data_IF_542348529141
#
_entry.id   IF_542348529141
#
_cell.length_a   1.000
_cell.length_b   1.000
_cell.length_c   1.000
_cell.angle_alpha   90.00
_cell.angle_beta   90.00
_cell.angle_gamma   90.00
#
_symmetry.space_group_name_H-M   'P 1'
#
loop_
_entity.id
_entity.type
_entity.pdbx_description
1 polymer ?
#
# COMPACT_ATOMS: atom_id res chain seq x y z
N UNK A 1 31.00 -79.46 -28.81
CA UNK A 1 31.46 -80.35 -27.66
C UNK A 1 31.79 -79.79 -26.65
N UNK A 2 31.35 -79.96 -25.41
CA UNK A 2 31.61 -79.77 -24.09
C UNK A 2 31.68 -78.24 -23.28
N UNK A 3 30.60 -77.66 -22.44
CA UNK A 3 30.63 -77.29 -21.50
C UNK A 3 32.27 -76.84 -20.95
N UNK A 4 31.71 -75.80 -19.45
CA UNK A 4 31.03 -75.71 -18.32
C UNK A 4 31.01 -74.24 -18.15
N UNK A 5 30.03 -73.57 -17.46
CA UNK A 5 30.08 -72.68 -16.04
C UNK A 5 31.13 -72.21 -15.77
N UNK A 6 31.17 -70.26 -15.32
CA UNK A 6 31.08 -70.41 -14.07
C UNK A 6 30.11 -68.86 -13.33
N UNK A 7 29.42 -68.82 -12.59
CA UNK A 7 28.76 -68.04 -11.78
C UNK A 7 29.92 -66.63 -11.26
N UNK A 8 29.19 -65.17 -11.71
CA UNK A 8 29.30 -64.07 -10.94
C UNK A 8 28.53 -63.61 -10.76
N UNK A 9 28.54 -63.11 -9.46
CA UNK A 9 27.58 -61.96 -8.55
C UNK A 9 27.78 -60.59 -8.50
N UNK A 10 26.23 -59.67 -8.44
CA UNK A 10 26.11 -59.01 -8.25
C UNK A 10 27.60 -57.67 -7.70
N UNK A 11 27.63 -56.72 -8.52
CA UNK A 11 27.26 -55.44 -8.24
C UNK A 11 27.51 -54.03 -9.19
N UNK A 12 25.76 -53.79 -8.87
CA UNK A 12 25.39 -52.22 -9.75
C UNK A 12 25.64 -51.64 -8.64
N UNK A 13 26.98 -50.42 -9.10
CA UNK A 13 27.35 -49.53 -7.99
C UNK A 13 26.42 -48.10 -8.38
N UNK A 14 25.15 -48.34 -7.34
CA UNK A 14 23.86 -47.11 -7.64
C UNK A 14 24.64 -45.64 -6.88
N UNK A 15 25.02 -44.70 -7.63
CA UNK A 15 25.08 -43.82 -7.36
C UNK A 15 24.29 -42.73 -6.49
N UNK A 16 24.14 -42.97 -5.18
CA UNK A 16 23.47 -42.11 -4.37
C UNK A 16 23.72 -40.43 -4.51
N UNK A 17 23.56 -39.60 -5.25
CA UNK A 17 23.41 -38.12 -5.70
C UNK A 17 21.93 -37.56 -4.81
N UNK A 18 22.48 -37.72 -3.44
CA UNK A 18 21.46 -36.70 -2.75
C UNK A 18 21.57 -35.88 -2.87
N UNK A 19 20.83 -34.91 -3.87
CA UNK A 19 20.76 -33.70 -3.73
C UNK A 19 19.61 -33.18 -3.11
N UNK A 20 19.83 -32.81 -1.95
CA UNK A 20 19.18 -32.34 -1.12
C UNK A 20 18.79 -30.79 -1.72
N UNK A 21 17.07 -31.09 -2.03
CA UNK A 21 16.17 -30.11 -2.29
C UNK A 21 15.74 -29.41 -1.06
N UNK A 22 16.92 -28.10 -0.64
CA UNK A 22 16.73 -27.38 -0.17
C UNK A 22 15.49 -26.47 -0.89
N UNK A 23 14.57 -26.97 -1.35
CA UNK A 23 13.40 -25.89 -1.04
C UNK A 23 13.03 -25.04 -0.32
N UNK A 24 13.28 -23.94 0.15
CA UNK A 24 12.82 -23.28 1.27
C UNK A 24 11.61 -22.97 0.85
N UNK A 25 10.43 -23.46 1.15
CA UNK A 25 8.94 -23.51 0.30
C UNK A 25 9.07 -21.73 0.98
N UNK A 26 8.69 -20.55 -0.17
CA UNK A 26 8.54 -19.15 0.74
C UNK A 26 7.39 -19.40 0.59
N UNK A 27 6.46 -19.81 2.07
CA UNK A 27 5.40 -19.79 2.45
C UNK A 27 5.13 -18.80 2.85
N UNK A 28 3.98 -18.09 1.83
CA UNK A 28 3.59 -16.62 1.91
C UNK A 28 3.09 -16.41 3.93
N UNK A 29 4.33 -16.27 3.95
CA UNK A 29 3.80 -15.48 5.45
C UNK A 29 3.09 -13.79 5.35
N UNK A 30 1.99 -13.88 5.78
CA UNK A 30 1.11 -12.76 5.89
C UNK A 30 1.96 -12.08 7.14
N UNK A 31 2.34 -11.36 6.71
CA UNK A 31 3.53 -10.04 7.65
C UNK A 31 2.66 -9.26 7.20
N UNK A 32 2.12 -8.49 8.97
CA UNK A 32 1.02 -7.94 8.64
C UNK A 32 1.74 -6.66 10.03
N UNK A 33 0.79 -5.30 10.51
CA UNK A 33 1.35 -4.52 11.22
C UNK A 33 0.19 -4.31 12.16
N UNK A 34 0.45 -4.25 13.74
CA UNK A 34 -0.09 -4.17 14.70
C UNK A 34 -0.06 -2.89 15.42
N UNK A 35 -0.84 -2.23 15.78
CA UNK A 35 -0.64 -0.76 17.11
C UNK A 35 -1.08 -1.21 17.71
N UNK A 36 -0.12 -1.22 18.77
CA UNK A 36 -0.56 -1.53 20.68
C UNK A 36 -1.22 -0.34 21.05
N UNK A 37 -2.05 -0.79 22.40
CA UNK A 37 -2.71 0.28 23.02
C UNK A 37 -2.22 1.56 23.49
N UNK A 38 -0.41 1.88 22.95
CA UNK A 38 0.23 2.72 23.45
C UNK A 38 0.45 3.77 22.06
N UNK A 39 0.21 3.23 21.16
CA UNK A 39 0.28 3.95 19.64
C UNK A 39 1.35 3.28 18.62
N UNK A 40 1.66 2.12 19.39
CA UNK A 40 3.43 2.29 18.42
C UNK A 40 3.19 0.79 18.16
N UNK A 41 3.63 1.05 16.91
CA UNK A 41 3.52 0.46 15.29
C UNK A 41 4.31 -1.27 15.62
N UNK A 42 3.99 -2.46 15.25
CA UNK A 42 5.30 -3.69 15.53
C UNK A 42 4.65 -4.74 14.58
N UNK A 43 5.35 -5.11 13.62
CA UNK A 43 5.19 -6.37 13.16
C UNK A 43 4.77 -7.95 13.35
N UNK A 44 3.57 -8.42 13.24
CA UNK A 44 3.11 -9.61 13.61
C UNK A 44 2.81 -10.47 12.37
N UNK A 45 3.15 -11.60 12.65
CA UNK A 45 2.87 -12.41 11.68
C UNK A 45 1.55 -13.55 12.26
N UNK A 46 1.52 -14.03 11.16
CA UNK A 46 -0.20 -14.61 11.45
C UNK A 46 -0.10 -16.77 10.61
N UNK A 47 -0.54 -16.95 11.31
CA UNK A 47 -0.24 -18.61 11.01
C UNK A 47 -1.28 -19.32 9.26
N UNK A 48 -0.89 -19.27 8.25
CA UNK A 48 -1.06 -19.29 6.75
C UNK A 48 -2.44 -20.60 7.13
N UNK A 49 -2.67 -21.22 8.17
CA UNK A 49 -3.76 -22.83 8.09
C UNK A 49 -4.90 -22.27 8.01
N UNK A 50 -5.04 -21.24 9.17
CA UNK A 50 -6.41 -20.45 9.17
C UNK A 50 -7.03 -19.92 8.10
N UNK A 51 -6.18 -19.42 7.51
CA UNK A 51 -6.32 -18.78 5.45
C UNK A 51 -7.31 -19.60 4.92
N UNK A 52 -6.28 -20.81 4.74
CA UNK A 52 -6.36 -22.14 3.37
C UNK A 52 -8.00 -22.44 4.14
N UNK A 53 -8.23 -22.62 5.34
CA UNK A 53 -9.46 -23.07 5.79
C UNK A 53 -10.54 -22.00 5.51
N UNK A 54 -10.97 -20.73 5.92
CA UNK A 54 -11.52 -19.78 5.54
C UNK A 54 -11.89 -19.53 3.85
N UNK A 55 -10.62 -19.53 3.12
CA UNK A 55 -10.89 -19.64 2.02
C UNK A 55 -11.32 -20.94 1.49
N UNK A 56 -11.26 -22.06 1.50
CA UNK A 56 -11.58 -22.99 1.10
C UNK A 56 -13.28 -23.17 1.55
N UNK A 57 -13.72 -22.65 2.31
CA UNK A 57 -15.10 -22.35 2.49
C UNK A 57 -15.41 -21.34 2.10
N UNK A 58 -14.95 -20.13 1.61
CA UNK A 58 -15.87 -19.39 1.04
C UNK A 58 -15.73 -19.59 -0.33
N UNK A 59 -14.97 -20.54 -0.99
CA UNK A 59 -14.64 -21.06 -2.62
C UNK A 59 -16.25 -21.76 -3.02
N UNK A 60 -16.92 -22.63 -1.76
CA UNK A 60 -17.90 -23.46 -2.13
C UNK A 60 -18.86 -22.43 -2.44
N UNK A 61 -19.16 -21.62 -1.59
CA UNK A 61 -20.35 -20.39 -1.75
C UNK A 61 -20.15 -19.45 -3.01
N UNK A 62 -18.98 -19.35 -3.95
CA UNK A 62 -18.76 -18.50 -4.77
C UNK A 62 -19.72 -18.17 -6.00
N UNK A 63 -20.72 -18.74 -6.07
CA UNK A 63 -21.46 -19.06 -7.65
C UNK A 63 -22.72 -18.23 -7.58
N UNK A 64 -23.30 -17.15 -6.63
CA UNK A 64 -24.62 -16.17 -6.91
C UNK A 64 -24.01 -15.05 -6.50
N UNK A 65 -24.25 -14.27 -7.15
CA UNK A 65 -24.56 -12.47 -6.69
C UNK A 65 -23.10 -11.32 -6.77
N UNK A 66 -23.30 -11.20 -5.83
CA UNK A 66 -21.74 -10.23 -5.47
C UNK A 66 -20.70 -11.07 -5.74
N UNK A 67 -20.78 -12.27 -5.18
CA UNK A 67 -19.70 -13.25 -5.09
C UNK A 67 -18.66 -13.64 -6.16
N UNK A 68 -19.87 -13.49 -7.54
CA UNK A 68 -19.43 -13.78 -9.32
C UNK A 68 -18.02 -12.52 -9.28
N UNK A 69 -17.07 -13.23 -9.95
CA UNK A 69 -16.19 -12.55 -10.78
C UNK A 69 -16.58 -11.41 -12.06
N UNK A 70 -15.95 -10.44 -11.79
CA UNK A 70 -16.91 -9.16 -12.88
C UNK A 70 -15.52 -8.52 -13.26
N UNK A 71 -15.07 -8.09 -14.73
CA UNK A 71 -14.19 -7.33 -15.21
C UNK A 71 -14.43 -5.92 -15.35
N UNK A 72 -16.07 -5.45 -15.00
CA UNK A 72 -16.24 -4.01 -14.50
C UNK A 72 -17.09 -4.19 -13.80
N UNK A 73 -17.48 -4.03 -12.50
CA UNK A 73 -18.43 -4.17 -11.53
C UNK A 73 -18.48 -2.73 -11.24
N UNK A 74 -19.60 -1.82 -11.83
CA UNK A 74 -20.08 -0.93 -10.80
C UNK A 74 -20.56 -0.32 -9.26
N UNK A 75 -20.53 0.55 -8.86
CA UNK A 75 -20.87 0.92 -7.53
C UNK A 75 -21.25 2.41 -7.76
N UNK A 76 -22.51 2.71 -7.46
CA UNK A 76 -22.93 3.77 -7.11
C UNK A 76 -23.24 4.28 -5.95
N UNK A 77 -22.12 5.49 -5.28
CA UNK A 77 -21.87 6.02 -4.45
C UNK A 77 -22.93 6.35 -3.55
N UNK A 78 -23.63 7.10 -4.57
CA UNK A 78 -25.10 8.04 -3.83
C UNK A 78 -26.26 7.05 -3.55
N UNK A 79 -26.33 5.82 -4.69
CA UNK A 79 -27.62 4.61 -4.04
C UNK A 79 -26.54 4.05 -3.07
N UNK A 80 -25.79 3.46 -3.00
CA UNK A 80 -25.13 3.03 -1.86
C UNK A 80 -25.26 3.73 -0.77
N UNK A 81 -25.13 5.17 -0.34
CA UNK A 81 -25.56 5.70 0.78
C UNK A 81 -26.57 5.57 1.06
N UNK A 82 -27.87 5.85 0.05
CA UNK A 82 -29.16 5.39 0.37
C UNK A 82 -29.72 3.92 1.11
N UNK A 83 -29.46 3.32 0.44
CA UNK A 83 -29.04 1.82 0.80
C UNK A 83 -28.72 1.51 2.52
N UNK A 84 -27.46 2.30 2.68
CA UNK A 84 -26.66 2.31 3.86
C UNK A 84 -27.48 2.95 5.24
N UNK A 85 -28.38 4.31 5.07
CA UNK A 85 -29.02 5.01 5.25
C UNK A 85 -30.03 3.84 5.78
N UNK A 86 -30.93 3.85 4.89
CA UNK A 86 -32.01 2.69 5.13
C UNK A 86 -31.58 1.67 5.85
N UNK A 87 -30.79 0.60 5.82
CA UNK A 87 -30.40 -0.19 6.72
C UNK A 87 -29.85 0.08 8.54
N UNK A 88 -29.52 1.26 8.62
CA UNK A 88 -29.09 2.18 9.76
C UNK A 88 -30.63 2.27 10.28
N UNK A 89 -31.20 3.10 9.57
CA UNK A 89 -32.88 3.19 10.12
C UNK A 89 -33.73 1.77 10.41
N UNK A 90 -33.49 1.30 10.06
CA UNK A 90 -33.85 -0.41 10.29
C UNK A 90 -33.23 -0.68 11.69
N UNK A 91 -32.59 0.00 12.27
CA UNK A 91 -31.01 -0.82 13.17
C UNK A 91 -30.78 -2.04 12.73
N UNK A 92 -30.20 -2.15 11.88
CA UNK A 92 -29.45 -3.06 11.08
C UNK A 92 -28.23 -2.14 11.26
N UNK A 93 -26.79 -2.86 10.66
CA UNK A 93 -25.32 -2.79 10.67
C UNK A 93 -25.00 -2.69 9.03
N UNK A 94 -23.62 -1.72 8.44
CA UNK A 94 -23.99 -2.03 7.07
C UNK A 94 -23.05 -3.72 6.87
N UNK A 95 -23.23 -3.80 5.86
CA UNK A 95 -23.52 -5.93 5.87
C UNK A 95 -21.69 -5.63 5.01
N UNK A 96 -21.33 -6.94 5.07
CA UNK A 96 -19.86 -7.29 4.81
C UNK A 96 -19.75 -6.31 2.90
N UNK A 97 -20.66 -6.85 2.24
CA UNK A 97 -20.90 -6.66 0.63
C UNK A 97 -20.39 -4.79 0.49
N UNK A 98 -21.32 -4.56 1.79
CA UNK A 98 -21.01 -2.80 1.50
C UNK A 98 -19.62 -2.00 1.79
N UNK A 99 -18.91 -3.28 2.71
CA UNK A 99 -17.68 -2.72 3.34
C UNK A 99 -16.82 -2.77 2.39
N UNK A 100 -17.47 -4.20 1.99
CA UNK A 100 -15.99 -4.46 0.35
C UNK A 100 -16.59 -3.95 -0.70
N UNK A 101 -17.66 -3.18 -1.03
CA UNK A 101 -17.88 -2.50 -2.35
C UNK A 101 -18.60 -3.56 -3.31
N UNK A 102 -19.11 -4.33 -2.78
CA UNK A 102 -19.52 -5.46 -3.95
C UNK A 102 -18.63 -6.13 -4.59
N UNK A 103 -17.17 -6.20 -3.88
CA UNK A 103 -15.60 -7.25 -3.92
C UNK A 103 -15.25 -6.91 -4.94
N UNK A 104 -15.28 -5.56 -5.09
CA UNK A 104 -14.02 -4.70 -5.87
C UNK A 104 -12.69 -4.60 -5.70
N UNK A 105 -11.82 -5.06 -6.84
CA UNK A 105 -10.56 -5.58 -6.30
C UNK A 105 -9.60 -4.28 -6.83
N UNK A 106 -10.27 -3.41 -7.85
CA UNK A 106 -9.29 -2.43 -7.89
C UNK A 106 -10.20 -1.49 -8.33
N UNK A 107 -10.17 0.07 -8.56
CA UNK A 107 -10.91 0.91 -8.75
C UNK A 107 -9.93 1.39 -10.01
N UNK A 108 -10.85 1.33 -11.43
CA UNK A 108 -10.10 1.89 -12.84
C UNK A 108 -10.58 3.26 -13.27
N UNK A 109 -12.19 3.08 -13.26
CA UNK A 109 -12.77 4.39 -13.63
C UNK A 109 -14.32 5.13 -11.99
N UNK A 110 -14.01 6.25 -12.88
CA UNK A 110 -14.88 6.87 -11.93
C UNK A 110 -15.99 7.59 -13.30
N UNK A 111 -17.39 6.80 -12.89
CA UNK A 111 -18.44 7.98 -14.21
C UNK A 111 -19.25 8.54 -13.39
N UNK A 112 -19.96 9.67 -13.93
CA UNK A 112 -20.77 10.39 -13.64
C UNK A 112 -22.50 10.46 -14.73
N UNK A 113 -23.29 10.16 -14.27
CA UNK A 113 -24.62 9.84 -15.33
C UNK A 113 -25.28 10.81 -15.14
N UNK A 114 -25.16 11.69 -15.52
CA UNK A 114 -26.52 13.57 -15.41
C UNK A 114 -27.90 12.77 -15.27
N UNK A 115 -28.14 11.91 -16.04
CA UNK A 115 -29.98 11.46 -15.98
C UNK A 115 -30.12 10.78 -15.36
N UNK A 116 -29.26 9.80 -14.79
CA UNK A 116 -29.53 9.74 -13.35
C UNK A 116 -28.96 9.87 -12.05
N UNK A 117 -28.19 10.89 -11.88
CA UNK A 117 -27.59 11.73 -11.10
C UNK A 117 -26.36 10.60 -10.50
N UNK A 118 -26.14 9.14 -11.28
CA UNK A 118 -25.71 8.56 -10.30
C UNK A 118 -23.45 9.00 -10.26
N UNK A 119 -23.13 8.89 -9.16
CA UNK A 119 -21.67 8.96 -8.96
C UNK A 119 -21.30 7.36 -8.87
N UNK A 120 -20.73 7.17 -10.03
CA UNK A 120 -20.21 5.68 -9.97
C UNK A 120 -18.80 5.60 -10.17
N UNK A 121 -18.37 4.59 -9.40
CA UNK A 121 -16.89 4.02 -9.01
C UNK A 121 -16.77 2.67 -9.79
N UNK A 122 -16.14 2.56 -10.52
CA UNK A 122 -15.94 0.81 -11.55
C UNK A 122 -14.30 0.32 -11.71
N UNK A 123 -14.55 -1.20 -11.57
CA UNK A 123 -13.46 -1.71 -11.58
C UNK A 123 -13.59 -3.49 -11.50
N UNK A 124 -12.48 -3.99 -12.11
CA UNK A 124 -12.85 -5.61 -12.01
C UNK A 124 -12.81 -5.89 -10.40
N UNK A 125 -14.03 -7.16 -9.80
CA UNK A 125 -14.30 -7.09 -8.61
C UNK A 125 -14.43 -8.83 -8.99
N UNK A 126 -14.59 -9.24 -7.59
CA UNK A 126 -14.77 -10.80 -7.55
C UNK A 126 -15.40 -11.03 -6.10
N UNK A 127 -15.60 -12.67 -5.61
CA UNK A 127 -15.95 -12.70 -4.45
C UNK A 127 -14.90 -12.76 -3.62
N UNK A 128 -15.25 -12.05 -2.06
CA UNK A 128 -14.07 -11.89 -1.00
C UNK A 128 -14.55 -12.85 0.18
N UNK A 129 -13.76 -12.47 0.87
CA UNK A 129 -13.62 -13.88 2.21
C UNK A 129 -12.16 -12.92 3.02
N UNK A 130 -13.33 -12.53 4.30
CA UNK A 130 -11.97 -12.31 5.76
C UNK A 130 -10.88 -13.18 5.78
N UNK A 131 -9.77 -12.45 5.39
CA UNK A 131 -8.54 -13.65 5.84
C UNK A 131 -8.12 -13.12 7.10
N UNK A 132 -7.32 -13.90 7.79
CA UNK A 132 -6.93 -14.27 9.12
C UNK A 132 -6.38 -12.99 10.14
N UNK A 133 -6.22 -11.39 8.78
CA UNK A 133 -6.78 -10.35 9.91
C UNK A 133 -7.41 -9.74 9.50
N UNK A 134 -8.83 -10.83 9.88
CA UNK A 134 -9.74 -9.93 9.50
C UNK A 134 -10.55 -8.71 8.15
N UNK A 135 -9.69 -8.73 6.92
CA UNK A 135 -9.23 -8.30 5.55
C UNK A 135 -9.96 -8.43 4.68
N UNK A 136 -10.82 -7.74 3.99
CA UNK A 136 -11.45 -8.44 2.97
C UNK A 136 -10.90 -8.46 1.81
N UNK A 137 -10.65 -10.04 1.27
CA UNK A 137 -9.56 -10.36 -0.02
C UNK A 137 -10.44 -10.89 -0.78
N UNK A 138 -10.23 -11.10 -2.11
CA UNK A 138 -10.62 -11.45 -3.88
C UNK A 138 -9.89 -13.16 -3.27
N UNK A 139 -11.57 -14.04 -3.88
CA UNK A 139 -11.06 -15.10 -3.43
C UNK A 139 -9.76 -15.30 -4.49
N UNK A 140 -9.94 -15.49 -5.68
CA UNK A 140 -9.33 -15.95 -6.77
C UNK A 140 -7.95 -15.08 -7.21
N UNK A 141 -8.03 -13.77 -6.76
CA UNK A 141 -7.01 -12.84 -7.35
C UNK A 141 -5.99 -12.83 -5.87
N UNK A 142 -6.91 -13.04 -4.68
CA UNK A 142 -5.73 -12.63 -3.19
C UNK A 142 -5.82 -11.00 -3.10
N UNK A 143 -6.38 -10.55 -3.99
CA UNK A 143 -6.51 -8.66 -3.86
C UNK A 143 -7.02 -8.63 -2.99
N UNK A 144 -6.48 -7.44 -2.02
CA UNK A 144 -7.55 -6.56 -1.11
C UNK A 144 -8.70 -6.23 -1.79
N UNK A 145 -9.79 -5.99 -1.75
CA UNK A 145 -11.16 -5.23 -1.65
C UNK A 145 -10.77 -3.73 -1.37
N UNK A 146 -11.59 -3.31 -2.06
CA UNK A 146 -11.50 -1.57 -2.12
C UNK A 146 -12.75 -1.97 -0.99
N UNK A 147 -12.30 -1.19 0.21
CA UNK A 147 -13.12 -0.92 1.59
C UNK A 147 -13.43 0.50 1.37
N UNK A 148 -14.89 0.22 2.04
CA UNK A 148 -15.73 1.36 1.93
C UNK A 148 -15.41 2.85 3.25
N UNK A 149 -14.40 2.09 4.21
CA UNK A 149 -14.37 2.75 4.91
C UNK A 149 -13.18 3.96 4.31
N UNK A 150 -12.03 3.46 3.31
CA UNK A 150 -11.39 3.88 2.78
C UNK A 150 -11.58 4.93 1.46
N UNK A 151 -12.53 4.49 0.84
CA UNK A 151 -13.58 5.39 0.14
C UNK A 151 -14.29 6.49 0.73
N UNK A 152 -14.73 6.21 1.94
CA UNK A 152 -15.24 7.47 2.99
C UNK A 152 -14.18 8.25 3.32
N UNK A 153 -13.35 8.07 4.01
CA UNK A 153 -11.77 8.69 4.08
C UNK A 153 -11.49 9.51 3.52
N UNK A 154 -11.56 9.10 2.06
CA UNK A 154 -10.87 9.91 1.07
C UNK A 154 -12.15 11.01 0.73
N UNK A 155 -13.53 10.44 0.62
CA UNK A 155 -14.76 11.58 0.15
C UNK A 155 -15.01 12.45 1.12
N UNK A 156 -14.45 12.20 2.24
CA UNK A 156 -14.47 13.65 3.48
C UNK A 156 -12.65 14.20 3.28
N UNK A 157 -12.28 13.73 2.44
CA UNK A 157 -10.86 14.52 2.53
C UNK A 157 -11.20 15.30 1.03
N UNK A 158 -12.04 15.25 0.36
CA UNK A 158 -12.70 15.80 -0.80
C UNK A 158 -14.00 16.14 -0.87
N UNK A 159 -14.72 16.11 0.32
CA UNK A 159 -16.22 16.63 0.33
C UNK A 159 -16.70 17.60 -0.17
N UNK A 160 -17.53 17.69 -0.52
CA UNK A 160 -18.89 18.77 -1.13
C UNK A 160 -18.97 20.07 -0.13
N UNK A 161 -18.17 21.03 -0.91
CA UNK A 161 -18.06 22.61 -0.58
C UNK A 161 -17.15 22.91 0.20
N UNK A 162 -16.18 22.12 0.48
CA UNK A 162 -14.88 22.53 1.30
C UNK A 162 -13.91 22.63 1.01
N UNK A 163 -13.01 23.07 1.26
CA UNK A 163 -11.54 22.93 0.60
C UNK A 163 -10.74 21.77 0.51
N UNK A 164 -10.40 21.76 -0.40
CA UNK A 164 -9.89 20.68 -1.06
C UNK A 164 -8.61 20.00 -0.23
N UNK A 165 -8.24 18.85 0.22
CA UNK A 165 -7.35 18.31 1.00
C UNK A 165 -5.70 18.36 -0.14
N UNK A 166 -5.22 19.39 0.04
CA UNK A 166 -3.87 19.84 -0.45
C UNK A 166 -2.68 18.73 -0.82
N UNK A 167 -2.62 17.67 0.17
CA UNK A 167 -1.25 16.71 0.45
C UNK A 167 -1.87 15.79 1.94
N UNK A 168 -2.03 14.51 1.52
CA UNK A 168 -2.13 13.34 2.28
C UNK A 168 -0.57 12.90 2.40
N UNK A 169 -0.41 13.20 3.53
CA UNK A 169 0.96 12.36 3.29
C UNK A 169 1.15 12.01 5.07
N UNK A 170 2.30 10.43 5.25
CA UNK A 170 2.69 10.20 6.57
C UNK A 170 4.09 10.29 6.46
N UNK A 171 4.93 10.73 7.70
CA UNK A 171 6.29 10.61 8.00
C UNK A 171 6.17 10.20 9.28
N UNK A 172 7.56 9.40 9.17
CA UNK A 172 8.34 8.96 10.21
C UNK A 172 9.31 9.08 10.23
N UNK A 173 9.93 9.94 11.61
CA UNK A 173 11.27 10.66 11.65
C UNK A 173 11.45 10.69 12.63
N UNK A 174 12.31 10.81 13.52
CA UNK A 174 12.97 10.61 15.12
C UNK A 174 13.30 12.28 15.44
N UNK A 175 12.77 12.11 16.88
CA UNK A 175 12.64 13.08 17.30
C UNK A 175 14.39 13.84 17.29
N UNK A 176 14.09 14.87 17.71
CA UNK A 176 14.97 16.05 17.84
C UNK A 176 16.04 15.38 19.18
N UNK A 177 15.40 15.16 19.70
CA UNK A 177 16.64 14.67 20.65
C UNK A 177 17.27 13.59 20.90
N UNK A 178 16.39 12.95 20.08
CA UNK A 178 16.83 11.28 19.43
C UNK A 178 18.09 11.66 18.55
N UNK A 179 17.50 12.67 17.47
CA UNK A 179 18.95 12.89 16.19
C UNK A 179 20.09 13.63 17.35
N UNK A 180 19.85 14.12 18.37
CA UNK A 180 20.97 14.72 18.86
C UNK A 180 21.87 13.69 20.01
N UNK A 181 20.80 12.96 20.86
CA UNK A 181 21.52 11.50 21.22
C UNK A 181 22.22 10.74 20.10
N UNK A 182 21.93 10.50 19.00
CA UNK A 182 22.54 10.11 17.83
C UNK A 182 23.81 10.68 17.68
N UNK A 183 23.84 11.55 17.41
CA UNK A 183 25.02 12.69 16.77
C UNK A 183 25.97 12.30 17.40
N UNK A 184 25.68 12.34 19.33
CA UNK A 184 26.80 12.20 20.30
C UNK A 184 27.00 10.97 20.69
N UNK A 185 26.60 9.85 20.29
CA UNK A 185 26.94 8.53 20.30
C UNK A 185 28.13 8.24 19.16
N UNK A 186 27.74 8.99 17.78
CA UNK A 186 28.69 8.61 16.58
C UNK A 186 29.78 9.22 16.81
N UNK A 187 29.78 10.70 17.45
CA UNK A 187 30.84 11.20 18.12
C UNK A 187 31.57 10.27 19.35
N UNK A 188 31.35 10.12 19.85
CA UNK A 188 32.29 9.61 21.01
C UNK A 188 32.71 7.86 20.52
N UNK A 189 31.98 7.06 19.64
CA UNK A 189 32.38 5.83 18.96
C UNK A 189 33.28 6.19 17.85
N UNK A 190 33.32 7.47 17.18
CA UNK A 190 34.28 8.19 15.50
C UNK A 190 35.85 7.57 16.24
N UNK A 191 36.61 6.76 15.09
CA UNK A 191 37.97 6.11 14.70
C UNK A 191 38.34 4.78 16.40
N UNK A 192 37.46 4.48 16.48
CA UNK A 192 37.42 3.35 17.63
C UNK A 192 36.43 2.42 16.95
N UNK A 193 35.69 2.19 15.97
CA UNK A 193 35.06 1.14 15.26
C UNK A 193 35.65 -0.13 13.91
N UNK A 194 35.21 -0.79 14.71
CA UNK A 194 35.81 -2.33 13.98
C UNK A 194 34.36 -3.44 13.26
N UNK A 195 34.42 -4.15 12.14
CA UNK A 195 33.88 -4.58 12.27
C UNK A 195 32.89 -5.82 13.09
N UNK A 196 33.49 -6.20 13.83
CA UNK A 196 33.05 -7.37 15.20
C UNK A 196 32.27 -6.37 15.70
N UNK A 197 32.31 -4.93 16.44
CA UNK A 197 31.42 -3.56 16.76
C UNK A 197 29.60 -3.53 16.02
N UNK A 198 29.59 -4.04 14.54
CA UNK A 198 28.56 -4.00 14.23
C UNK A 198 27.40 -4.05 14.85
N UNK A 199 27.13 -5.25 15.61
CA UNK A 199 25.64 -5.38 16.40
C UNK A 199 25.80 -4.33 17.57
N UNK A 200 26.68 -4.22 18.27
CA UNK A 200 26.54 -3.11 19.42
C UNK A 200 26.64 -1.49 19.18
N UNK A 201 26.47 -1.17 17.87
CA UNK A 201 26.32 0.09 17.46
C UNK A 201 24.97 -0.21 16.59
N UNK A 202 24.60 -0.88 16.17
CA UNK A 202 23.22 -0.79 15.53
C UNK A 202 22.50 -0.55 16.93
N UNK A 203 22.69 -1.59 17.95
CA UNK A 203 22.20 -1.09 18.94
C UNK A 203 21.99 -0.23 19.85
N UNK A 204 23.36 0.60 19.82
CA UNK A 204 23.88 1.99 20.43
C UNK A 204 22.82 2.91 19.73
N UNK A 205 22.85 2.90 18.55
CA UNK A 205 22.14 3.77 17.45
C UNK A 205 20.77 3.80 17.72
N UNK A 206 20.15 2.26 17.99
CA UNK A 206 18.52 2.03 18.02
C UNK A 206 17.85 2.84 19.36
N UNK A 207 18.73 2.85 20.45
CA UNK A 207 18.54 2.72 21.65
C UNK A 207 18.76 4.34 21.98
N UNK A 208 19.99 5.43 21.06
CA UNK A 208 20.29 6.50 21.41
C UNK A 208 18.77 7.22 20.45
N UNK A 209 18.67 6.71 19.04
CA UNK A 209 17.84 7.66 18.62
C UNK A 209 16.23 7.17 18.98
N UNK A 210 16.08 6.28 19.39
CA UNK A 210 14.81 6.01 20.42
C UNK A 210 13.54 5.95 19.99
N UNK A 211 12.24 5.97 19.81
CA UNK A 211 11.23 5.75 19.09
C UNK A 211 10.94 7.02 18.11
N UNK A 212 10.89 6.56 16.67
CA UNK A 212 10.30 7.65 15.97
C UNK A 212 9.00 8.11 15.64
N UNK A 213 8.82 9.50 15.65
CA UNK A 213 7.47 10.18 15.08
C UNK A 213 6.51 9.59 14.05
N UNK A 214 5.15 9.34 14.18
CA UNK A 214 4.65 8.90 12.81
C UNK A 214 4.10 10.49 12.63
N UNK A 215 3.76 11.37 11.86
CA UNK A 215 2.66 12.43 11.64
C UNK A 215 2.02 11.99 10.07
N UNK A 216 0.89 12.44 10.38
CA UNK A 216 -0.40 12.03 9.36
C UNK A 216 -0.84 13.58 8.69
N UNK A 217 -1.15 13.79 8.04
CA UNK A 217 -1.81 14.74 7.34
C UNK A 217 -2.65 14.61 6.02
N UNK A 218 -3.62 15.69 5.99
CA UNK A 218 -4.57 15.16 4.84
C UNK A 218 -5.75 14.39 5.45
N UNK A 219 -5.58 13.26 6.33
CA UNK A 219 -6.62 12.14 6.89
C UNK A 219 -6.61 12.24 8.46
N UNK A 220 -7.59 11.78 9.10
CA UNK A 220 -7.52 11.48 10.08
C UNK A 220 -6.82 10.09 10.31
N UNK A 221 -5.74 10.33 11.40
CA UNK A 221 -4.97 8.89 11.71
C UNK A 221 -5.40 7.78 12.58
N UNK A 222 -6.95 7.51 12.99
CA UNK A 222 -7.24 6.65 13.34
C UNK A 222 -8.20 6.22 12.34
N UNK A 223 -7.86 6.07 11.01
CA UNK A 223 -8.04 5.18 9.75
C UNK A 223 -7.15 3.97 9.34
N UNK A 224 -8.23 3.33 8.69
CA UNK A 224 -7.76 2.30 7.99
C UNK A 224 -6.86 2.85 6.97
N UNK A 225 -7.48 3.78 6.24
CA UNK A 225 -6.12 4.36 5.51
C UNK A 225 -4.89 5.13 5.94
N UNK A 226 -4.92 5.40 7.20
CA UNK A 226 -4.00 6.23 7.56
C UNK A 226 -2.70 4.60 8.34
N UNK A 227 -3.34 4.24 8.55
CA UNK A 227 -2.40 2.82 9.03
C UNK A 227 -2.02 2.11 7.52
N UNK A 228 -2.37 1.95 7.17
CA UNK A 228 -1.53 1.50 5.46
C UNK A 228 -0.51 2.13 5.15
N UNK A 229 -0.87 3.57 4.93
CA UNK A 229 0.38 4.62 4.76
C UNK A 229 1.86 4.48 5.84
N UNK A 230 0.89 4.65 7.11
CA UNK A 230 2.59 4.07 7.87
C UNK A 230 3.22 2.55 7.99
N UNK A 231 2.41 1.61 8.04
CA UNK A 231 2.72 0.08 7.60
C UNK A 231 4.03 0.28 6.58
N UNK A 232 2.90 0.90 5.13
CA UNK A 232 3.73 1.15 3.79
C UNK A 232 5.47 1.64 3.97
N UNK A 233 5.41 3.17 4.35
CA UNK A 233 6.62 3.66 4.79
C UNK A 233 7.67 2.87 5.50
N UNK A 234 7.15 2.23 6.64
CA UNK A 234 7.90 1.46 7.72
C UNK A 234 8.68 -0.03 7.00
N UNK A 235 7.96 -0.51 6.55
CA UNK A 235 8.53 -2.14 5.85
C UNK A 235 9.39 -1.49 4.65
N UNK A 236 9.28 -0.07 3.81
CA UNK A 236 9.78 -0.18 3.03
C UNK A 236 11.06 0.41 3.44
N UNK A 237 11.32 0.97 4.87
CA UNK A 237 12.38 0.88 5.43
C UNK A 237 13.31 0.00 6.00
N UNK A 238 12.30 -1.10 6.11
CA UNK A 238 12.68 -2.33 6.19
C UNK A 238 13.54 -2.95 5.20
N UNK A 239 13.16 -3.10 4.16
CA UNK A 239 13.71 -3.88 2.74
C UNK A 239 15.12 -2.61 2.11
N UNK A 240 15.00 -1.13 2.38
CA UNK A 240 15.98 -0.63 2.06
C UNK A 240 17.21 -0.68 2.90
N UNK A 241 17.18 -1.17 4.11
CA UNK A 241 18.24 -1.83 5.34
C UNK A 241 18.12 -2.65 5.32
N UNK A 242 17.59 -3.92 4.55
CA UNK A 242 17.69 -5.49 4.32
C UNK A 242 17.71 -6.19 5.41
N UNK A 243 16.56 -4.84 6.50
CA UNK A 243 15.92 -6.45 7.52
C UNK A 243 14.95 -7.08 6.93
N UNK A 244 13.92 -6.59 5.78
CA UNK A 244 12.81 -6.99 5.39
C UNK A 244 13.48 -7.36 3.93
N UNK A 245 13.05 -8.69 3.95
CA UNK A 245 13.29 -9.37 1.94
C UNK A 245 12.13 -9.58 1.83
N UNK A 246 11.34 -9.20 1.04
CA UNK A 246 10.46 -9.26 -0.12
C UNK A 246 10.47 -10.51 -0.90
N UNK A 247 9.10 -11.19 -1.55
CA UNK A 247 9.28 -12.18 -2.21
C UNK A 247 9.60 -12.22 -3.97
N UNK A 248 10.26 -10.96 -3.96
CA UNK A 248 10.74 -10.74 -5.39
C UNK A 248 12.27 -10.37 -5.31
N UNK A 249 12.68 -10.12 -6.53
CA UNK A 249 14.42 -10.29 -6.73
C UNK A 249 14.67 -8.84 -6.81
N UNK A 250 14.56 -7.66 -5.33
CA UNK A 250 15.30 -6.51 -5.45
C UNK A 250 16.70 -6.78 -4.34
N UNK A 251 17.31 -6.02 -4.89
CA UNK A 251 18.40 -5.86 -3.76
C UNK A 251 18.25 -4.47 -3.57
N UNK A 252 18.60 -4.28 -1.52
CA UNK A 252 18.29 -3.26 -0.92
C UNK A 252 19.28 -2.31 -1.14
N UNK A 253 19.24 -1.21 -0.46
CA UNK A 253 19.98 -0.04 -0.66
C UNK A 253 21.22 -0.09 0.23
N UNK A 254 20.98 -0.80 1.35
CA UNK A 254 22.51 -1.74 2.00
C UNK A 254 23.26 -2.98 0.97
N UNK A 255 23.36 -3.25 -0.07
CA UNK A 255 23.84 -4.51 -0.45
C UNK A 255 24.84 -3.52 -1.74
N UNK A 256 23.34 -2.18 -1.96
CA UNK A 256 24.43 -1.47 -3.38
C UNK A 256 25.19 -0.46 -2.67
N UNK A 257 24.95 0.09 -1.40
CA UNK A 257 25.51 1.32 -1.02
C UNK A 257 27.37 1.20 -0.82
N UNK A 258 28.17 2.34 -1.39
CA UNK A 258 29.84 2.13 -1.51
C UNK A 258 29.97 2.80 -0.58
N UNK A 259 30.73 2.50 0.32
CA UNK A 259 31.02 3.17 2.00
C UNK A 259 32.38 4.23 1.62
N UNK A 260 32.87 4.29 0.52
CA UNK A 260 33.92 5.59 0.09
C UNK A 260 32.78 6.51 -0.46
N UNK A 261 31.89 6.80 -0.44
CA UNK A 261 30.93 7.68 -1.41
C UNK A 261 29.70 8.29 -0.58
N UNK A 262 29.63 7.72 0.30
CA UNK A 262 28.36 7.92 1.56
C UNK A 262 29.23 8.48 2.80
N UNK A 263 28.83 9.91 2.99
CA UNK A 263 29.63 10.63 3.87
C UNK A 263 29.18 9.78 5.60
N UNK A 264 29.95 9.93 6.49
CA UNK A 264 29.61 9.41 7.61
C UNK A 264 28.48 9.86 8.58
N UNK A 265 27.73 10.86 7.58
CA UNK A 265 26.50 12.08 8.54
C UNK A 265 25.46 12.00 7.50
N UNK A 266 25.96 11.12 5.99
CA UNK A 266 24.71 11.31 5.11
C UNK A 266 23.12 10.43 5.52
N UNK A 267 22.46 11.01 5.32
CA UNK A 267 20.69 10.29 5.87
C UNK A 267 20.37 9.82 4.22
N UNK A 268 19.99 8.86 3.74
CA UNK A 268 18.78 9.21 2.58
C UNK A 268 17.66 8.87 3.79
N UNK A 269 16.45 9.51 3.12
CA UNK A 269 15.13 9.84 3.41
C UNK A 269 14.48 9.28 1.79
N UNK A 270 13.38 8.05 1.82
CA UNK A 270 12.73 7.96 0.86
C UNK A 270 11.03 7.76 0.93
N UNK A 271 10.33 8.29 0.16
CA UNK A 271 9.13 7.97 0.46
C UNK A 271 8.04 7.77 -0.72
N UNK A 272 6.85 7.12 -0.82
CA UNK A 272 6.35 6.56 -1.90
C UNK A 272 5.22 8.37 -2.25
N UNK A 273 4.84 8.01 -3.80
CA UNK A 273 4.50 9.00 -4.43
C UNK A 273 3.40 8.11 -5.36
N UNK A 274 2.58 9.27 -6.31
CA UNK A 274 1.78 8.42 -7.09
C UNK A 274 2.37 8.62 -8.30
N UNK A 275 2.07 7.76 -9.47
CA UNK A 275 2.80 8.44 -10.98
C UNK A 275 1.74 8.88 -10.98
N UNK A 276 1.41 10.26 -11.16
CA UNK A 276 0.77 11.19 -11.91
C UNK A 276 0.27 11.09 -13.03
N UNK A 277 0.87 10.59 -14.57
CA UNK A 277 1.26 10.55 -15.72
C UNK A 277 -0.16 9.48 -16.23
N UNK A 278 -0.85 9.09 -15.05
CA UNK A 278 -1.77 7.90 -15.50
C UNK A 278 -3.10 7.87 -15.65
N UNK A 279 -3.91 9.46 -15.82
CA UNK A 279 -5.31 9.24 -16.12
C UNK A 279 -5.46 9.87 -17.40
N UNK A 280 -6.77 9.03 -17.83
CA UNK A 280 -7.60 9.56 -18.78
C UNK A 280 -8.41 9.41 -18.80
N UNK A 281 -9.11 11.01 -19.06
CA UNK A 281 -10.76 11.98 -18.84
C UNK A 281 -11.29 12.19 -20.70
N UNK A 282 -12.65 11.50 -20.19
CA UNK A 282 -13.32 11.97 -21.82
C UNK A 282 -13.33 13.37 -21.97
N UNK A 283 -13.76 13.86 -23.04
CA UNK A 283 -13.93 15.12 -23.83
C UNK A 283 -14.44 15.99 -22.61
N UNK A 284 -15.97 15.42 -22.72
CA UNK A 284 -17.14 16.13 -21.43
C UNK A 284 -16.75 16.15 -20.00
N UNK A 285 -15.39 15.44 -19.65
CA UNK A 285 -15.53 15.40 -18.38
C UNK A 285 -16.06 14.36 -16.84
N UNK A 286 -17.47 13.12 -17.74
CA UNK A 286 -18.19 12.62 -17.24
C UNK A 286 -17.65 11.34 -17.02
N UNK A 287 -16.31 10.65 -17.46
CA UNK A 287 -15.44 9.94 -17.18
C UNK A 287 -14.39 10.32 -17.48
N UNK A 288 -13.72 9.46 -15.97
CA UNK A 288 -12.29 8.89 -15.74
C UNK A 288 -11.94 7.90 -15.96
N UNK A 289 -10.67 7.18 -16.47
CA UNK A 289 -10.47 6.02 -16.41
C UNK A 289 -8.64 6.39 -15.40
N UNK A 290 -8.04 5.04 -14.10
CA UNK A 290 -7.44 5.24 -14.20
C UNK A 290 -6.60 4.26 -14.41
N UNK A 291 -5.32 4.74 -15.72
CA UNK A 291 -4.53 3.50 -16.73
C UNK A 291 -3.72 2.67 -15.47
N UNK A 292 -2.77 2.03 -16.49
CA UNK A 292 -1.51 1.53 -15.18
C UNK A 292 -0.83 2.46 -14.38
N UNK A 293 -1.41 3.41 -13.21
CA UNK A 293 -1.06 3.90 -12.68
C UNK A 293 0.01 2.81 -11.18
N UNK A 294 0.82 3.92 -11.76
CA UNK A 294 2.20 2.99 -10.42
C UNK A 294 2.40 3.64 -9.38
N UNK A 295 2.94 3.38 -8.10
CA UNK A 295 3.49 3.96 -7.18
C UNK A 295 4.80 3.79 -7.27
N UNK A 296 5.45 5.66 -7.10
CA UNK A 296 7.00 5.95 -7.29
C UNK A 296 7.33 5.26 -6.04
N UNK A 297 8.62 5.07 -5.75
CA UNK A 297 9.66 5.44 -4.74
C UNK A 297 10.59 6.29 -5.24
N UNK A 298 10.35 7.52 -4.21
CA UNK A 298 11.63 8.44 -4.90
C UNK A 298 12.32 8.83 -3.60
N UNK A 299 13.78 9.40 -3.91
CA UNK A 299 14.63 9.70 -2.24
C UNK A 299 14.91 11.42 -2.76
N UNK A 300 15.34 11.76 -1.51
CA UNK A 300 15.80 12.75 -0.94
C UNK A 300 17.31 12.94 -0.08
N UNK A 301 18.30 13.56 -0.33
CA UNK A 301 19.20 13.80 -0.21
C UNK A 301 19.29 14.72 0.86
N UNK A 302 19.90 13.82 2.34
CA UNK A 302 19.38 15.01 3.89
C UNK A 302 20.53 14.93 4.66
N UNK A 303 21.09 15.85 5.50
CA UNK A 303 21.95 15.43 6.29
C UNK A 303 21.29 16.51 7.26
N UNK A 304 22.32 15.83 8.74
CA UNK A 304 21.44 16.09 10.07
C UNK A 304 22.84 17.13 10.31
N UNK A 305 22.38 18.46 10.92
CA UNK A 305 23.17 19.57 11.24
C UNK A 305 22.37 19.97 13.02
N UNK A 306 22.95 20.48 13.83
CA UNK A 306 22.38 20.61 15.04
C UNK A 306 21.30 20.40 15.72
N UNK A 307 21.31 19.09 15.18
CA UNK A 307 19.79 18.35 15.76
C UNK A 307 18.30 18.39 14.93
N UNK A 308 18.96 19.10 13.67
CA UNK A 308 18.25 18.90 12.66
C UNK A 308 18.25 18.65 11.61
N UNK A 309 17.27 18.19 10.50
CA UNK A 309 17.95 17.89 8.89
C UNK A 309 18.09 18.88 8.46
N UNK A 310 18.47 19.02 7.15
CA UNK A 310 18.65 20.22 6.02
C UNK A 310 19.19 19.33 4.78
N UNK A 311 18.05 19.67 3.67
CA UNK A 311 18.22 19.44 2.57
C UNK A 311 19.59 19.54 1.98
N UNK A 312 20.18 18.81 0.99
CA UNK A 312 21.71 18.82 0.82
C UNK A 312 21.26 18.92 -0.84
N UNK A 313 21.83 20.58 -1.55
CA UNK A 313 21.72 20.60 -3.06
C UNK A 313 23.35 19.78 -2.89
N UNK A 314 23.76 18.52 -3.54
CA UNK A 314 24.68 17.50 -4.14
C UNK A 314 24.44 16.28 -4.72
N UNK A 315 25.93 15.45 -4.60
CA UNK A 315 25.73 14.74 -5.59
C UNK A 315 24.82 13.29 -5.17
N UNK A 316 24.06 12.76 -5.83
CA UNK A 316 22.91 12.35 -5.59
C UNK A 316 23.39 10.93 -5.64
N UNK A 317 23.05 9.92 -4.49
CA UNK A 317 23.57 8.65 -3.86
C UNK A 317 22.72 7.77 -4.85
N UNK A 318 24.01 7.44 -5.96
CA UNK A 318 23.48 6.43 -7.12
C UNK A 318 22.51 5.46 -6.23
N UNK A 319 23.51 4.47 -5.48
CA UNK A 319 22.51 2.93 -4.79
C UNK A 319 21.08 3.32 -4.40
N UNK A 320 20.79 5.30 -3.69
CA UNK A 320 19.47 5.33 -3.38
C UNK A 320 18.72 5.48 -4.69
N UNK A 321 19.11 5.93 -5.22
CA UNK A 321 18.87 6.55 -6.58
C UNK A 321 18.42 5.27 -7.48
N UNK A 322 18.81 3.88 -7.40
CA UNK A 322 19.16 2.47 -7.87
C UNK A 322 18.24 1.84 -7.00
N UNK A 323 18.15 1.76 -5.68
CA UNK A 323 17.20 1.03 -4.83
C UNK A 323 15.68 2.05 -5.23
N UNK A 324 15.29 3.09 -5.33
CA UNK A 324 13.98 3.93 -5.58
C UNK A 324 13.47 3.14 -6.91
N UNK A 325 14.41 3.28 -8.03
CA UNK A 325 14.17 2.85 -9.17
C UNK A 325 13.88 1.18 -9.47
N UNK A 326 14.74 0.47 -8.75
CA UNK A 326 14.07 -0.81 -8.99
C UNK A 326 13.04 -1.30 -7.98
N UNK A 327 12.99 -0.68 -7.09
CA UNK A 327 11.57 -0.67 -6.40
C UNK A 327 10.42 -0.74 -7.25
N UNK A 328 10.52 0.76 -7.99
CA UNK A 328 9.49 1.46 -8.77
C UNK A 328 9.02 0.35 -9.83
N UNK A 329 10.40 0.06 -10.34
CA UNK A 329 9.90 -0.92 -11.57
C UNK A 329 9.68 -2.55 -11.39
N UNK A 330 9.99 -2.66 -9.55
CA UNK A 330 9.41 -3.96 -9.01
C UNK A 330 8.02 -4.24 -8.57
N UNK A 331 7.59 -2.64 -8.01
CA UNK A 331 6.52 -2.45 -7.52
C UNK A 331 5.10 -3.46 -7.90
N UNK A 332 4.56 -3.38 -9.31
CA UNK A 332 3.84 -4.40 -9.40
C UNK A 332 3.93 -5.83 -8.95
N UNK A 333 4.86 -6.32 -8.86
CA UNK A 333 5.14 -7.91 -8.77
C UNK A 333 4.70 -7.72 -7.20
N UNK A 334 5.62 -6.73 -6.87
CA UNK A 334 5.58 -6.28 -5.28
C UNK A 334 4.00 -6.74 -4.62
N UNK A 335 3.06 -5.95 -5.26
CA UNK A 335 2.04 -4.96 -4.51
C UNK A 335 1.14 -6.69 -4.92
N UNK A 336 1.50 -7.70 -5.89
CA UNK A 336 0.64 -9.03 -6.02
C UNK A 336 1.09 -10.10 -4.86
N UNK A 337 2.06 -9.86 -4.24
CA UNK A 337 2.45 -10.40 -3.35
C UNK A 337 3.04 -10.14 -1.54
N UNK A 338 2.66 -9.00 -1.61
CA UNK A 338 2.87 -8.50 -0.27
C UNK A 338 1.65 -7.24 -0.15
N UNK A 339 0.48 -7.32 0.72
CA UNK A 339 -0.89 -6.90 0.76
C UNK A 339 -0.52 -5.60 0.80
N UNK A 340 0.30 -4.90 1.96
CA UNK A 340 0.36 -3.68 2.12
C UNK A 340 0.84 -2.74 0.75
N UNK A 341 1.48 -3.06 -0.16
CA UNK A 341 1.91 -2.02 -0.92
C UNK A 341 0.70 -2.26 -2.59
N UNK A 342 -0.28 -3.84 -2.05
CA UNK A 342 -1.70 -3.56 -3.19
C UNK A 342 -2.59 -2.48 -2.28
N UNK A 343 -2.94 -2.41 -1.52
CA UNK A 343 -3.71 -1.61 -0.39
C UNK A 343 -3.14 -0.20 -0.95
N UNK A 344 -1.91 0.34 -0.61
CA UNK A 344 -1.13 1.61 -0.62
C UNK A 344 -1.86 2.16 -2.49
N UNK A 345 -1.38 1.20 -3.39
CA UNK A 345 -1.63 1.62 -4.79
C UNK A 345 -3.42 1.88 -4.61
N UNK A 346 -4.01 1.15 -3.84
CA UNK A 346 -5.48 1.13 -4.06
C UNK A 346 -5.84 2.43 -3.36
N UNK A 347 -5.31 2.83 -2.21
CA UNK A 347 -5.63 3.99 -1.67
C UNK A 347 -5.37 5.02 -2.47
N UNK A 348 -4.07 4.78 -3.07
CA UNK A 348 -3.88 6.22 -3.88
C UNK A 348 -4.70 6.62 -4.83
N UNK A 349 -5.22 5.46 -5.83
CA UNK A 349 -6.42 5.57 -6.88
C UNK A 349 -8.04 6.16 -5.88
N UNK A 350 -8.02 5.51 -5.33
CA UNK A 350 -9.39 6.07 -4.16
C UNK A 350 -9.04 7.75 -4.33
N UNK A 351 -7.72 8.30 -3.32
CA UNK A 351 -7.28 9.24 -3.21
C UNK A 351 -8.01 10.28 -4.75
N UNK A 352 -6.98 10.00 -5.57
CA UNK A 352 -7.54 10.42 -7.10
C UNK A 352 -8.91 10.33 -7.78
N UNK A 353 -9.27 9.31 -6.69
CA UNK A 353 -11.36 9.41 -7.79
C UNK A 353 -11.90 10.07 -6.93
N UNK A 354 -11.61 10.29 -5.49
CA UNK A 354 -12.41 11.39 -4.56
C UNK A 354 -12.04 12.85 -4.94
N UNK A 355 -10.86 13.46 -5.18
CA UNK A 355 -10.34 14.50 -5.64
C UNK A 355 -11.34 14.70 -7.18
N UNK A 356 -11.15 13.65 -8.15
CA UNK A 356 -11.70 13.81 -9.46
C UNK A 356 -12.91 14.21 -8.96
N UNK A 357 -13.56 13.20 -8.28
CA UNK A 357 -14.66 13.59 -8.10
C UNK A 357 -15.32 15.16 -7.81
N UNK A 358 -14.34 15.58 -6.80
CA UNK A 358 -14.62 16.98 -6.32
C UNK A 358 -14.32 17.88 -7.06
N UNK A 359 -13.43 17.59 -8.09
CA UNK A 359 -12.77 18.76 -9.41
C UNK A 359 -13.73 19.13 -10.31
N UNK A 360 -14.42 17.68 -10.70
CA UNK A 360 -15.53 18.31 -11.64
C UNK A 360 -16.85 18.90 -11.06
N UNK A 361 -16.84 18.57 -9.79
CA UNK A 361 -18.23 19.34 -9.14
C UNK A 361 -19.26 18.02 -8.92
N UNK A 362 -18.90 16.58 -9.46
CA UNK A 362 -19.95 15.80 -9.49
C UNK A 362 -20.89 15.63 -7.97
N UNK A 363 -20.66 16.00 -7.07
CA UNK A 363 -21.73 16.23 -5.54
C UNK A 363 -22.60 17.64 -6.29
N UNK A 364 -22.29 18.34 -6.73
CA UNK A 364 -23.58 19.50 -6.65
C UNK A 364 -24.13 19.05 -8.35
N UNK A 365 -23.60 18.48 -9.47
CA UNK A 365 -24.67 18.45 -9.98
C UNK A 365 -25.37 16.68 -10.02
N UNK A 366 -24.77 15.56 -8.96
CA UNK A 366 -25.80 14.95 -9.09
C UNK A 366 -26.71 15.43 -7.37
N UNK A 367 -26.87 16.97 -6.42
CA UNK A 367 -27.48 17.13 -5.18
C UNK A 367 -26.87 16.46 -4.37
N UNK A 368 -26.13 15.90 -4.54
CA UNK A 368 -25.44 14.91 -3.28
C UNK A 368 -24.70 15.36 -2.37
N UNK A 369 -25.35 15.66 -1.04
CA UNK A 369 -24.40 16.03 -0.03
C UNK A 369 -23.31 15.15 1.08
N UNK A 370 -23.82 13.99 0.84
CA UNK A 370 -23.08 12.46 1.37
C UNK A 370 -23.89 12.77 3.15
N UNK A 371 -24.76 12.79 3.03
CA UNK A 371 -25.37 12.76 4.31
C UNK A 371 -25.47 11.86 5.64
N UNK A 372 -24.97 10.61 5.18
CA UNK A 372 -24.85 9.50 5.79
C UNK A 372 -23.51 9.47 5.79
N UNK A 373 -22.37 9.10 4.86
CA UNK A 373 -21.17 9.10 4.73
C UNK A 373 -20.31 10.45 5.39
N UNK A 374 -20.77 11.11 5.50
CA UNK A 374 -19.92 12.37 6.25
C UNK A 374 -20.17 12.40 7.75
N UNK A 375 -21.17 11.52 8.04
CA UNK A 375 -21.41 11.64 9.28
C UNK A 375 -20.81 10.36 10.46
N UNK A 376 -19.63 10.84 11.14
CA UNK A 376 -18.97 9.72 11.66
C UNK A 376 -19.86 9.02 12.90
N UNK A 377 -20.86 9.60 13.65
CA UNK A 377 -21.66 8.77 14.24
C UNK A 377 -22.53 7.67 13.83
N UNK A 378 -22.93 7.53 12.23
CA UNK A 378 -23.76 7.18 11.41
C UNK A 378 -22.64 6.16 10.36
N UNK A 379 -21.74 6.64 10.46
CA UNK A 379 -20.67 5.77 9.45
C UNK A 379 -19.26 5.85 10.31
N UNK A 380 -18.68 5.26 11.00
CA UNK A 380 -17.59 5.29 11.79
C UNK A 380 -16.41 4.79 10.87
N UNK A 381 -15.59 5.28 10.71
CA UNK A 381 -14.01 5.43 10.17
C UNK A 381 -12.84 5.57 10.70
N UNK A 382 -13.06 6.02 12.15
CA UNK A 382 -11.93 6.62 12.80
C UNK A 382 -12.03 5.41 13.94
N UNK A 383 -11.80 3.90 13.32
CA UNK A 383 -12.13 3.18 14.48
C UNK A 383 -11.00 2.16 14.83
N UNK A 384 -9.39 2.84 14.44
CA UNK A 384 -8.34 2.21 14.91
C UNK A 384 -7.91 2.65 15.85
N UNK A 385 -6.54 2.47 16.51
CA UNK A 385 -5.54 3.13 17.26
C UNK A 385 -4.32 4.09 16.19
N UNK A 386 -4.41 5.03 16.59
CA UNK A 386 -3.31 6.05 16.07
C UNK A 386 -2.59 5.60 15.90
N UNK A 387 -1.40 5.37 14.78
CA UNK A 387 -0.06 5.05 15.13
C UNK A 387 0.56 6.35 15.34
N UNK A 388 0.81 6.69 16.20
CA UNK A 388 1.71 7.95 16.90
C UNK A 388 3.44 7.60 17.06
N UNK A 389 4.07 6.36 17.45
CA UNK A 389 5.44 5.96 17.29
C UNK A 389 5.49 4.97 16.17
N UNK A 390 6.49 5.06 16.03
CA UNK A 390 7.62 3.38 15.80
C UNK A 390 8.35 3.32 16.53
N UNK A 391 8.82 2.00 16.76
CA UNK A 391 10.11 1.51 16.72
C UNK A 391 11.37 2.01 15.47
N UNK A 392 12.16 2.42 16.44
CA UNK A 392 13.39 2.84 15.40
C UNK A 392 14.19 1.18 14.61
N UNK A 393 14.44 1.32 13.97
CA UNK A 393 14.89 0.15 12.74
C UNK A 393 16.16 0.49 12.44
N UNK A 394 17.48 -0.25 12.89
CA UNK A 394 18.60 -0.03 12.62
C UNK A 394 19.52 -1.26 11.90
N UNK A 395 20.18 -1.30 10.78
CA UNK A 395 21.20 -2.24 10.72
C UNK A 395 22.10 -1.94 10.17
N UNK A 396 22.99 -2.36 10.95
CA UNK A 396 24.44 -1.94 10.93
C UNK A 396 24.93 -2.91 9.37
N UNK A 397 24.81 -2.98 8.75
CA UNK A 397 25.27 -3.33 7.20
C UNK A 397 27.08 -3.28 7.33
N UNK A 398 28.42 -3.64 7.63
CA UNK A 398 29.55 -3.02 7.53
C UNK A 398 29.84 -3.47 6.15
N UNK A 399 29.98 -2.66 5.43
CA UNK A 399 30.68 -2.45 4.26
C UNK A 399 31.75 -1.62 4.63
N UNK A 400 33.22 -2.00 4.34
CA UNK A 400 34.38 -1.27 3.97
C UNK A 400 34.20 -0.79 5.67
N UNK A 401 34.39 0.33 6.12
CA UNK A 401 34.68 1.28 7.70
C UNK A 401 33.21 2.41 7.86
N UNK A 402 32.14 2.09 7.06
CA UNK A 402 31.37 3.03 7.06
C UNK A 402 29.94 2.14 7.59
N UNK A 403 29.05 2.94 8.94
CA UNK A 403 28.11 2.41 9.46
C UNK A 403 26.73 3.55 8.24
N UNK A 404 25.73 2.45 7.75
CA UNK A 404 24.89 3.23 7.32
C UNK A 404 23.39 2.99 7.63
N UNK A 405 22.55 3.91 7.66
CA UNK A 405 21.58 4.21 8.42
C UNK A 405 20.70 5.09 7.61
N UNK A 406 19.44 4.69 6.95
CA UNK A 406 18.18 5.63 6.22
C UNK A 406 17.30 5.67 7.56
N UNK A 407 17.08 6.92 7.84
CA UNK A 407 16.32 7.58 8.68
C UNK A 407 15.28 8.69 8.68
N UNK A 408 14.88 8.75 7.41
CA UNK A 408 13.63 9.32 6.77
C UNK A 408 13.09 8.66 5.93
N UNK A 409 11.38 8.90 6.05
CA UNK A 409 10.56 8.57 5.08
C UNK A 409 9.24 9.16 5.25
N UNK A 410 8.39 8.51 4.37
CA UNK A 410 7.11 8.91 4.39
C UNK A 410 6.30 8.07 3.02
N UNK A 411 4.72 8.77 3.05
CA UNK A 411 4.16 8.61 2.36
C UNK A 411 3.71 9.88 1.54
N UNK A 412 3.81 10.36 0.33
CA UNK A 412 3.22 11.88 0.35
C UNK A 412 2.68 11.71 -1.17
N UNK A 413 0.68 12.30 -1.43
CA UNK A 413 0.23 12.15 -2.13
C UNK A 413 -0.57 13.28 -2.39
N UNK A 414 -0.06 13.44 -3.59
CA UNK A 414 -0.70 15.16 -4.13
C UNK A 414 -2.20 14.79 -4.84
N UNK A 415 -3.26 14.16 -4.75
CA UNK A 415 -4.07 13.70 -5.43
C UNK A 415 -4.30 14.50 -6.75
N UNK A 416 -4.76 15.94 -6.37
CA UNK A 416 -5.18 16.83 -7.67
C UNK A 416 -3.65 17.47 -8.73
N UNK A 417 -2.52 16.99 -8.06
CA UNK A 417 -1.41 16.92 -8.99
C UNK A 417 -1.51 16.11 -10.42
N UNK A 418 -2.21 14.91 -9.87
CA UNK A 418 -2.63 13.81 -11.03
C UNK A 418 -3.63 14.50 -12.10
N UNK A 419 -4.52 15.52 -12.13
CA UNK A 419 -6.07 16.37 -12.69
C UNK A 419 -5.35 17.53 -13.44
N UNK A 420 -4.06 17.91 -13.20
CA UNK A 420 -3.43 18.78 -14.02
C UNK A 420 -3.48 18.34 -15.20
N UNK A 421 -3.37 19.46 -16.06
CA UNK A 421 -3.52 19.32 -17.56
C UNK A 421 -2.26 18.54 -18.43
N UNK A 422 -1.06 18.97 -17.46
CA UNK A 422 -0.18 18.08 -18.12
C UNK A 422 0.49 16.79 -17.58
N UNK A 423 -0.96 16.13 -16.80
CA UNK A 423 -0.90 14.53 -16.33
C UNK A 423 -2.10 13.56 -17.03
N UNK A 424 -2.88 14.71 -17.52
CA UNK A 424 -4.44 14.17 -17.79
C UNK A 424 -4.10 13.74 -19.46
N UNK A 425 -4.07 12.54 -19.82
CA UNK A 425 -4.43 12.41 -21.13
C UNK A 425 -5.51 12.44 -21.63
N UNK A 426 -5.59 12.92 -22.96
CA UNK A 426 -7.32 13.31 -23.32
C UNK A 426 -7.71 11.44 -24.14
N UNK A 427 -8.78 11.23 -24.13
CA UNK A 427 -9.43 9.78 -24.75
C UNK A 427 -9.36 9.76 -26.15
N UNK A 428 -8.13 10.04 -26.29
CA UNK A 428 -8.03 9.80 -28.47
C UNK A 428 -8.22 8.66 -28.80
N UNK A 429 -8.36 7.74 -28.12
CA UNK A 429 -8.83 6.33 -28.51
C UNK A 429 -10.24 5.67 -28.64
N UNK A 430 -10.67 6.35 -27.91
CA UNK A 430 -12.62 6.71 -27.61
C UNK A 430 -12.76 5.67 -26.46
N UNK A 431 -11.99 5.27 -25.92
CA UNK A 431 -12.15 3.93 -25.02
C UNK A 431 -12.90 4.64 -23.62
N UNK A 432 -12.71 5.29 -23.04
CA UNK A 432 -13.44 5.74 -22.02
C UNK A 432 -14.83 6.29 -22.53
N UNK A 433 -14.82 7.06 -23.25
CA UNK A 433 -16.15 7.49 -24.01
C UNK A 433 -17.07 6.24 -24.10
N UNK A 434 -16.66 4.95 -24.66
CA UNK A 434 -17.02 4.22 -25.22
C UNK A 434 -17.73 3.18 -23.41
N UNK A 435 -16.62 2.63 -22.71
CA UNK A 435 -17.13 2.20 -21.86
C UNK A 435 -17.72 3.48 -20.60
N UNK A 436 -17.63 4.12 -20.69
CA UNK A 436 -19.23 5.04 -20.24
C UNK A 436 -20.57 5.28 -20.46
N UNK A 437 -20.24 5.27 -21.99
CA UNK A 437 -21.80 4.75 -22.49
C UNK A 437 -22.48 3.72 -22.38
N UNK A 438 -21.76 2.33 -22.66
CA UNK A 438 -22.03 0.91 -22.25
C UNK A 438 -22.42 0.13 -20.78
N UNK A 439 -21.74 0.97 -20.04
CA UNK A 439 -22.12 0.77 -18.65
C UNK A 439 -23.04 1.28 -17.27
N UNK A 440 -23.43 2.20 -18.34
CA UNK A 440 -24.88 2.89 -17.64
C UNK A 440 -25.85 1.99 -16.77
N UNK A 441 -26.41 2.55 -15.83
CA UNK A 441 -27.77 2.20 -14.70
C UNK A 441 -28.65 1.56 -15.77
N UNK A 442 -28.86 0.62 -16.01
CA UNK A 442 -30.00 -0.04 -16.84
C UNK A 442 -30.96 -1.11 -16.31
N UNK A 443 -32.33 -1.12 -15.68
CA UNK A 443 -33.09 -1.39 -15.54
C UNK A 443 -33.03 -2.27 -13.55
N UNK A 444 -32.10 -1.29 -12.86
CA UNK A 444 -31.98 -2.08 -11.66
C UNK A 444 -33.10 -2.39 -10.71
N UNK A 445 -32.84 -3.02 -9.68
CA UNK A 445 -34.29 -3.51 -9.21
C UNK A 445 -33.91 -2.02 -7.82
N UNK A 446 -34.98 -1.45 -6.99
CA UNK A 446 -35.06 -1.18 -5.70
C UNK A 446 -33.88 -1.60 -4.86
N UNK A 447 -33.32 -0.31 -4.41
CA UNK A 447 -32.64 -0.26 -3.38
C UNK A 447 -31.03 -1.41 -3.68
N UNK A 448 -31.24 -1.72 -5.36
CA UNK A 448 -29.29 -2.02 -5.79
C UNK A 448 -28.57 -0.79 -6.20
N UNK A 449 -27.63 -1.04 -5.62
CA UNK A 449 -26.54 -0.01 -5.66
C UNK A 449 -24.97 -0.19 -6.26
N UNK A 450 -24.65 -1.54 -6.87
CA UNK A 450 -23.89 -2.22 -7.96
C UNK A 450 -24.69 -2.72 -8.82
N UNK A 451 -23.87 -2.89 -10.14
CA UNK A 451 -23.93 -4.14 -11.72
C UNK A 451 -23.04 -4.26 -11.98
N UNK A 452 -23.41 -5.68 -12.97
CA UNK A 452 -22.43 -5.88 -13.86
C UNK A 452 -22.10 -5.58 -15.21
#
# INVERSE_FOLDING_TARGET
MKKTNRIAALLVFALLFSFGSDQVSAQNQLAGVDVDANGILKVKQFDPRLAQQRLAEARNRAETGVMQTSKLRKVSLNRLEAEIAKQLEAGGTVSDDMKALAGLTSLEYVFFYPDTKDIVIAGPAEGFVPDPTERLVGIQTGKPTVLLEDVVTALRAYAPGAKPTSTISVSIDPTSEGLQRMQRFLASVRGRVQPSDAERLAMGLKDNLGLQTVTIKGIPNSTHFARVLVEADYRMKLVGIGLERLPVRLQSYVDRANPNTVASNAMERWYFQPNYDAISVSEDGLAMRINERGVELVGANERVANGRRMQIAGKVNRASQTFCKDFTAAFPEIAQKVRVYAELSQLIDIAVAAAYIQEQDFYGQADWSMPVLQDETLVSVETYTAPEQVETAVNAVWRGNTLMTPLGGGVNMQPRQALKAEHVRQDTDGRVVKTHSEAGPSQLKEGQWWWD
#
